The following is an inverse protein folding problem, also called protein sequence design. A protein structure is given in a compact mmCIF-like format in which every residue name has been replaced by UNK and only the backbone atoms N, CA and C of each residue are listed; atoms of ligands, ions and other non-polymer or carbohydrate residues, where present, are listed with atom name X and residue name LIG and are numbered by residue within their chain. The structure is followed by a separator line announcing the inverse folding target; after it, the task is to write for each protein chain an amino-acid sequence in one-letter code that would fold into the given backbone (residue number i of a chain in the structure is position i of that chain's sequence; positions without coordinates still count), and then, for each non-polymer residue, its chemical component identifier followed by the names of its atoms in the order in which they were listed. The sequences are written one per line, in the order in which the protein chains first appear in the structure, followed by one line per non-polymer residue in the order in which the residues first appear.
data_IF_731998335588
#
_entry.id   IF_731998335588
#
_cell.length_a   1.000
_cell.length_b   1.000
_cell.length_c   1.000
_cell.angle_alpha   90.00
_cell.angle_beta   90.00
_cell.angle_gamma   90.00
#
_symmetry.space_group_name_H-M   'P 1'
#
loop_
_entity.id
_entity.type
_entity.pdbx_description
1 polymer ?
#
# COMPACT_ATOMS: atom_id res chain seq x y z
N UNK A 1 -38.34 35.28 55.97
CA UNK A 1 -38.18 36.31 55.24
C UNK A 1 -37.33 36.59 54.34
N UNK A 2 -37.06 36.40 53.05
CA UNK A 2 -37.67 37.29 51.94
C UNK A 2 -36.99 39.06 52.61
N UNK A 3 -36.59 39.52 51.27
CA UNK A 3 -36.29 39.74 49.82
C UNK A 3 -34.93 39.95 49.49
N UNK A 4 -34.49 40.05 48.51
CA UNK A 4 -34.81 40.19 46.82
C UNK A 4 -33.97 39.82 45.85
N UNK A 5 -34.59 39.84 44.86
CA UNK A 5 -33.82 39.40 43.66
C UNK A 5 -34.29 40.85 42.50
N UNK A 6 -33.44 40.77 41.86
CA UNK A 6 -34.00 41.29 40.28
C UNK A 6 -33.82 40.17 39.49
N UNK A 7 -34.29 40.40 38.20
CA UNK A 7 -34.86 39.08 36.97
C UNK A 7 -34.56 39.43 35.59
N UNK A 8 -33.77 38.83 35.16
CA UNK A 8 -34.05 38.60 33.70
C UNK A 8 -33.70 37.08 33.25
N UNK A 9 -34.66 36.47 33.20
CA UNK A 9 -35.64 36.26 31.48
C UNK A 9 -34.34 36.09 30.22
N UNK A 10 -34.40 34.95 29.39
CA UNK A 10 -35.21 33.76 29.00
C UNK A 10 -35.26 33.32 27.84
N UNK A 11 -34.74 32.32 27.47
CA UNK A 11 -34.74 31.59 25.90
C UNK A 11 -33.35 31.93 25.10
N UNK A 12 -32.78 31.02 24.42
CA UNK A 12 -33.40 30.15 22.79
C UNK A 12 -33.33 30.79 21.72
N UNK A 13 -32.81 30.73 20.71
CA UNK A 13 -32.92 30.73 19.55
C UNK A 13 -31.21 30.95 19.15
N UNK A 14 -30.89 29.69 18.39
CA UNK A 14 -30.69 29.34 16.91
C UNK A 14 -29.80 30.09 16.05
N UNK A 15 -28.96 29.96 15.90
CA UNK A 15 -27.77 29.95 14.49
C UNK A 15 -27.31 31.62 13.81
N UNK A 16 -26.33 31.55 13.28
CA UNK A 16 -26.03 32.48 12.02
C UNK A 16 -25.48 33.45 12.61
N UNK A 17 -24.05 34.04 12.34
CA UNK A 17 -23.20 35.13 12.34
C UNK A 17 -21.89 34.09 11.54
N UNK A 18 -21.86 33.49 10.30
CA UNK A 18 -20.96 33.22 8.83
C UNK A 18 -21.10 34.79 8.39
N UNK A 19 -19.68 35.36 7.56
CA UNK A 19 -19.73 36.28 6.72
C UNK A 19 -19.62 37.82 7.61
N UNK A 20 -18.76 38.03 8.35
CA UNK A 20 -18.01 39.56 8.16
C UNK A 20 -16.87 39.29 9.29
N UNK A 21 -15.46 39.47 9.12
CA UNK A 21 -14.44 39.94 8.00
C UNK A 21 -13.73 39.49 6.74
N UNK A 22 -14.09 40.08 6.09
CA UNK A 22 -13.10 39.67 4.40
C UNK A 22 -12.36 40.07 4.52
N UNK A 23 -11.13 40.04 3.78
CA UNK A 23 -10.13 40.86 3.12
C UNK A 23 -9.86 42.00 4.08
N UNK A 24 -8.30 41.67 5.02
CA UNK A 24 -7.05 41.61 5.34
C UNK A 24 -6.09 40.85 4.65
N UNK A 25 -5.58 41.59 3.30
CA UNK A 25 -4.61 40.40 2.59
C UNK A 25 -3.83 40.25 3.72
N UNK A 26 -3.49 38.64 3.30
CA UNK A 26 -2.47 37.62 3.83
C UNK A 26 -1.24 38.23 3.28
N UNK A 27 -0.17 38.52 4.10
CA UNK A 27 1.38 38.87 3.48
C UNK A 27 1.63 37.61 2.44
N UNK A 28 2.33 37.26 2.01
CA UNK A 28 3.04 36.35 1.69
C UNK A 28 4.46 36.37 2.57
N UNK A 29 4.56 34.65 2.13
CA UNK A 29 6.17 34.14 3.08
C UNK A 29 7.06 35.34 3.20
N UNK A 30 8.21 35.92 4.17
CA UNK A 30 8.98 35.87 3.31
C UNK A 30 10.24 34.79 2.82
N UNK A 31 11.38 35.23 2.02
CA UNK A 31 11.95 34.16 0.89
C UNK A 31 13.17 33.95 2.15
N UNK A 32 12.55 33.70 3.19
CA UNK A 32 13.43 33.14 4.59
C UNK A 32 12.89 32.48 5.61
N UNK A 33 13.53 31.23 6.15
CA UNK A 33 12.73 30.80 6.99
C UNK A 33 12.90 31.68 8.56
N UNK A 34 11.70 31.37 9.33
CA UNK A 34 11.27 32.05 10.75
C UNK A 34 13.01 31.21 11.38
N UNK A 35 13.31 31.82 12.53
CA UNK A 35 14.57 31.89 13.27
C UNK A 35 14.36 30.56 13.97
N UNK A 36 13.70 30.14 14.74
CA UNK A 36 12.96 28.68 15.22
C UNK A 36 13.02 27.97 14.60
N UNK A 37 12.83 27.75 12.94
CA UNK A 37 13.00 26.82 12.04
C UNK A 37 14.40 26.63 11.11
N UNK A 38 15.11 27.93 11.17
CA UNK A 38 16.50 27.88 11.13
C UNK A 38 17.34 27.37 12.47
N UNK A 39 17.27 27.41 13.36
CA UNK A 39 17.67 26.61 14.50
C UNK A 39 17.32 25.07 14.62
N UNK A 40 16.45 24.38 13.32
CA UNK A 40 16.35 22.90 13.57
C UNK A 40 17.50 22.06 12.66
N UNK A 41 18.25 21.28 13.05
CA UNK A 41 19.42 20.47 12.14
C UNK A 41 18.87 20.27 11.02
N UNK A 42 17.32 19.80 10.33
CA UNK A 42 16.77 19.90 9.14
C UNK A 42 16.80 21.40 8.17
N UNK A 43 17.36 22.47 9.11
CA UNK A 43 16.92 24.10 8.53
C UNK A 43 17.94 24.14 6.85
N UNK A 44 18.87 23.45 6.58
CA UNK A 44 19.55 23.00 5.45
C UNK A 44 18.72 22.14 4.33
N UNK A 45 18.27 21.65 4.83
CA UNK A 45 16.95 20.74 3.91
C UNK A 45 16.10 21.34 3.66
N UNK A 46 15.67 22.86 4.06
CA UNK A 46 14.33 23.48 3.82
C UNK A 46 14.46 24.53 2.65
N UNK A 47 13.86 23.70 2.00
CA UNK A 47 13.93 24.87 0.11
C UNK A 47 13.18 26.12 0.45
N UNK A 48 13.26 27.05 1.18
CA UNK A 48 11.81 28.22 0.65
C UNK A 48 12.21 29.13 -0.69
N UNK A 49 12.88 28.33 -1.83
CA UNK A 49 12.55 29.03 -2.96
C UNK A 49 11.37 29.28 -3.90
N UNK A 50 10.29 30.40 -3.22
CA UNK A 50 9.08 30.22 -4.16
C UNK A 50 8.88 30.26 -5.85
N UNK A 51 9.78 29.97 -6.32
CA UNK A 51 9.67 29.91 -7.94
C UNK A 51 10.19 28.01 -7.86
N UNK A 52 10.55 27.38 -7.05
CA UNK A 52 10.97 26.19 -7.02
C UNK A 52 9.33 25.29 -6.61
N UNK A 53 9.02 25.94 -5.31
CA UNK A 53 7.45 25.58 -4.71
C UNK A 53 6.23 25.81 -5.91
N UNK A 54 6.18 27.31 -6.85
CA UNK A 54 5.65 27.32 -7.70
C UNK A 54 5.90 26.12 -9.16
N UNK A 55 6.81 25.92 -9.24
CA UNK A 55 7.02 24.80 -10.23
C UNK A 55 6.55 23.50 -10.03
N UNK A 56 6.22 22.87 -8.42
CA UNK A 56 5.81 21.76 -7.82
C UNK A 56 4.44 21.68 -7.53
N UNK A 57 3.51 23.28 -7.14
CA UNK A 57 2.68 23.52 -7.13
C UNK A 57 1.93 24.03 -8.13
N UNK A 58 2.25 23.27 -9.46
CA UNK A 58 1.85 24.08 -10.52
C UNK A 58 1.20 23.03 -11.52
N UNK A 59 1.36 21.58 -11.17
CA UNK A 59 1.17 20.22 -12.12
C UNK A 59 0.53 19.73 -11.65
N UNK A 60 0.32 18.96 -9.86
CA UNK A 60 -0.10 18.04 -9.01
C UNK A 60 -0.79 17.00 -9.58
N UNK A 61 -0.18 16.71 -10.63
CA UNK A 61 -0.62 15.62 -11.33
C UNK A 61 -1.72 15.46 -11.85
N UNK A 62 -2.73 16.74 -12.30
CA UNK A 62 -3.76 16.96 -12.50
C UNK A 62 -4.59 15.80 -11.50
N UNK A 63 -4.39 15.33 -10.18
CA UNK A 63 -5.27 14.46 -9.29
C UNK A 63 -6.41 14.81 -9.17
N UNK A 64 -7.18 15.60 -9.63
CA UNK A 64 -9.01 16.36 -9.27
C UNK A 64 -9.52 15.94 -10.64
N UNK A 65 -9.93 15.29 -10.86
CA UNK A 65 -11.07 14.68 -11.97
C UNK A 65 -12.46 14.79 -11.25
N UNK A 66 -13.52 15.50 -11.49
CA UNK A 66 -15.09 15.05 -11.19
C UNK A 66 -15.50 14.18 -12.50
N UNK A 67 -16.66 13.50 -12.14
CA UNK A 67 -17.28 13.13 -11.11
C UNK A 67 -16.54 11.74 -10.53
N UNK A 68 -17.08 11.64 -9.04
CA UNK A 68 -17.34 10.71 -8.04
C UNK A 68 -16.38 10.68 -6.98
N UNK A 69 -17.26 9.91 -5.59
CA UNK A 69 -16.73 9.70 -4.63
C UNK A 69 -15.28 8.63 -4.36
N UNK A 70 -14.21 8.24 -3.39
CA UNK A 70 -13.39 8.03 -2.96
C UNK A 70 -13.43 6.46 -2.62
N UNK A 71 -13.27 5.21 -3.52
CA UNK A 71 -14.17 3.75 -3.59
C UNK A 71 -14.00 2.79 -2.46
N UNK A 72 -15.26 2.83 -1.64
CA UNK A 72 -15.61 2.12 -0.78
C UNK A 72 -16.48 1.45 -1.43
N UNK A 73 -15.92 -0.37 -1.09
CA UNK A 73 -16.94 -1.47 -1.80
C UNK A 73 -18.00 -1.76 -0.74
N UNK A 74 -19.23 -2.05 -1.20
CA UNK A 74 -20.21 -1.87 -0.39
C UNK A 74 -20.92 -3.48 -1.17
N UNK A 75 -21.06 -4.77 0.48
CA UNK A 75 -21.14 -5.71 0.20
C UNK A 75 -22.17 -6.23 0.24
N UNK A 76 -23.22 -6.12 0.42
CA UNK A 76 -24.54 -6.54 0.88
C UNK A 76 -25.60 -6.80 0.02
N UNK A 77 -25.49 -6.31 -1.43
CA UNK A 77 -26.21 -6.36 -2.26
C UNK A 77 -25.28 -6.61 -4.17
N UNK A 78 -26.01 -7.75 -4.22
CA UNK A 78 -25.55 -8.33 -6.06
C UNK A 78 -25.31 -7.19 -7.01
N UNK A 79 -24.53 -6.50 -7.65
CA UNK A 79 -23.89 -5.50 -8.28
C UNK A 79 -25.67 -4.72 -9.25
N UNK A 80 -25.50 -3.83 -8.27
CA UNK A 80 -27.00 -2.67 -8.80
C UNK A 80 -25.79 -1.11 -8.87
N UNK A 81 -25.95 -0.78 -10.08
CA UNK A 81 -25.66 0.65 -10.06
C UNK A 81 -26.54 1.99 -9.11
N UNK A 82 -25.84 2.42 -8.19
CA UNK A 82 -26.72 3.42 -7.62
C UNK A 82 -25.51 4.61 -8.16
N UNK A 83 -25.76 5.41 -8.75
CA UNK A 83 -24.95 6.77 -9.59
C UNK A 83 -24.20 7.15 -8.69
N UNK A 84 -23.82 6.93 -7.07
CA UNK A 84 -22.25 7.35 -6.62
C UNK A 84 -21.86 6.04 -6.21
N UNK A 85 -20.79 5.67 -5.92
CA UNK A 85 -19.99 4.44 -4.98
C UNK A 85 -20.28 4.75 -3.54
N UNK A 86 -19.76 4.14 -2.61
CA UNK A 86 -19.52 4.17 -1.54
C UNK A 86 -18.23 5.07 -0.57
N UNK A 87 -17.97 5.94 -0.30
CA UNK A 87 -17.39 7.10 -0.12
C UNK A 87 -16.69 7.50 1.36
N UNK A 88 -15.77 7.94 1.28
CA UNK A 88 -15.43 8.12 3.32
C UNK A 88 -14.34 9.24 2.62
N UNK A 89 -14.08 10.70 3.52
CA UNK A 89 -13.43 11.90 3.29
C UNK A 89 -12.29 11.61 4.86
N UNK A 90 -11.22 11.51 4.55
CA UNK A 90 -9.97 11.56 5.14
C UNK A 90 -9.17 12.33 5.59
N UNK A 91 -8.77 12.82 6.89
CA UNK A 91 -7.14 13.81 6.72
C UNK A 91 -6.34 13.45 5.70
N UNK A 92 -5.36 13.69 5.30
CA UNK A 92 -4.30 13.52 4.59
C UNK A 92 -2.93 13.12 5.48
N UNK A 93 -3.27 13.32 6.81
CA UNK A 93 -2.41 13.00 8.18
C UNK A 93 -2.76 11.49 8.67
N UNK A 94 -3.90 10.88 8.68
CA UNK A 94 -4.79 9.76 8.79
C UNK A 94 -3.48 8.57 8.40
N UNK A 95 -3.66 7.36 9.31
CA UNK A 95 -3.05 6.32 8.66
C UNK A 95 -4.04 5.26 7.63
N UNK A 96 -3.62 4.44 7.36
CA UNK A 96 -5.13 3.74 6.53
C UNK A 96 -5.20 2.43 7.44
N UNK A 97 -4.00 2.17 8.26
CA UNK A 97 -4.96 1.13 9.89
C UNK A 97 -6.11 2.02 10.27
N UNK A 98 -5.78 3.36 10.36
CA UNK A 98 -7.56 4.38 11.23
C UNK A 98 -8.49 4.23 9.94
N UNK A 99 -8.35 4.42 8.90
CA UNK A 99 -9.05 4.60 7.68
C UNK A 99 -9.41 2.86 7.60
N UNK A 100 -9.23 1.85 7.80
CA UNK A 100 -9.64 0.46 7.85
C UNK A 100 -10.36 0.24 8.85
N UNK A 101 -10.19 0.54 10.30
CA UNK A 101 -10.44 0.07 11.47
C UNK A 101 -11.99 1.39 11.53
N UNK A 102 -11.94 2.16 10.67
CA UNK A 102 -13.14 3.68 10.67
C UNK A 102 -14.23 3.46 9.55
N UNK A 103 -13.46 2.48 8.51
CA UNK A 103 -14.98 2.03 7.20
C UNK A 103 -15.42 0.71 7.38
N UNK A 104 -14.81 -0.28 8.31
CA UNK A 104 -15.36 -1.41 8.72
C UNK A 104 -16.03 -0.95 9.87
N UNK A 105 -16.56 0.10 10.28
CA UNK A 105 -17.96 0.52 11.77
C UNK A 105 -18.98 1.14 10.66
N UNK A 106 -18.71 0.52 9.00
CA UNK A 106 -19.99 0.79 8.04
C UNK A 106 -20.15 -0.18 7.24
N UNK A 107 -19.65 -1.59 7.88
CA UNK A 107 -19.72 -2.83 6.51
C UNK A 107 -18.81 -2.45 5.49
N UNK A 108 -17.37 -1.52 5.34
CA UNK A 108 -17.43 -1.04 4.21
C UNK A 108 -15.33 -0.96 4.00
N UNK A 109 -14.63 -1.00 3.39
CA UNK A 109 -13.18 -1.13 3.36
C UNK A 109 -12.59 -0.33 1.70
N UNK A 110 -12.18 0.26 1.90
CA UNK A 110 -11.21 0.67 0.58
C UNK A 110 -10.57 -0.31 -0.41
N UNK A 111 -10.33 -0.19 -1.69
CA UNK A 111 -10.62 -1.67 -2.53
C UNK A 111 -8.81 -1.29 -3.07
N UNK A 112 -8.29 -0.78 -3.13
CA UNK A 112 -6.69 -0.67 -3.36
C UNK A 112 -6.01 -0.33 -1.96
N UNK A 113 -4.59 -0.52 -1.89
CA UNK A 113 -3.76 -1.12 -0.53
C UNK A 113 -2.70 -0.73 -0.63
N UNK A 114 -1.49 -0.23 0.38
CA UNK A 114 -0.35 -0.83 0.54
C UNK A 114 -0.33 -1.79 1.57
N UNK A 115 1.10 -2.59 1.15
CA UNK A 115 1.18 -3.98 2.42
C UNK A 115 1.25 -3.41 3.85
N UNK A 116 1.81 -2.25 4.19
CA UNK A 116 2.06 -1.98 5.25
C UNK A 116 1.02 -0.57 5.42
N UNK A 117 0.10 -0.51 6.74
CA UNK A 117 -0.93 0.24 6.50
C UNK A 117 -0.67 1.32 7.82
N UNK A 118 0.21 1.50 8.15
CA UNK A 118 0.91 2.95 9.37
C UNK A 118 1.86 3.64 8.09
N UNK A 119 0.91 3.92 7.28
CA UNK A 119 1.55 5.08 6.33
C UNK A 119 0.19 6.07 5.95
N UNK A 120 0.64 7.11 5.99
CA UNK A 120 -0.77 8.37 5.94
C UNK A 120 -0.77 8.15 4.83
N UNK A 121 -2.15 8.73 4.45
CA UNK A 121 -2.81 8.63 2.99
C UNK A 121 -2.29 9.78 2.09
N UNK A 122 -2.31 11.03 2.28
CA UNK A 122 -1.13 12.25 1.83
C UNK A 122 0.12 11.12 1.02
N UNK A 123 0.75 10.89 2.60
CA UNK A 123 2.07 9.92 1.80
C UNK A 123 2.03 9.09 0.81
N UNK A 124 0.69 8.08 1.15
CA UNK A 124 0.75 7.18 0.00
C UNK A 124 0.73 7.62 -1.50
N UNK A 125 -0.55 8.78 -1.98
CA UNK A 125 -1.05 9.07 -2.57
C UNK A 125 -0.03 10.28 -3.41
N UNK A 126 0.96 10.72 -2.83
CA UNK A 126 1.87 11.93 -3.08
C UNK A 126 2.92 10.56 -4.31
N UNK A 127 3.12 9.41 -4.30
CA UNK A 127 3.76 8.05 -4.97
C UNK A 127 2.51 7.41 -5.76
N UNK A 128 1.70 6.68 -5.25
CA UNK A 128 1.43 5.76 -6.11
C UNK A 128 -0.12 5.25 -5.12
N UNK A 129 0.57 4.64 -4.14
CA UNK A 129 0.13 3.62 -3.16
C UNK A 129 -0.05 2.29 -4.00
N UNK A 130 0.71 0.72 -3.87
CA UNK A 130 0.68 -0.06 -4.65
C UNK A 130 0.72 -1.63 -3.36
N UNK A 131 0.01 -2.63 -3.63
CA UNK A 131 0.03 -4.09 -3.46
C UNK A 131 -0.80 -4.50 -4.65
N UNK A 132 -0.93 -5.60 -3.92
CA UNK A 132 -1.59 -7.43 -4.76
C UNK A 132 -3.19 -7.02 -5.65
N UNK A 133 -3.92 -5.81 -4.92
CA UNK A 133 -5.52 -5.13 -5.34
C UNK A 133 -5.00 -4.70 -6.92
N UNK A 134 -3.43 -3.90 -7.11
CA UNK A 134 -3.71 -2.92 -8.20
C UNK A 134 -3.72 -3.39 -9.36
N UNK A 135 -3.48 -4.94 -9.72
CA UNK A 135 -3.94 -5.26 -11.17
C UNK A 135 -5.28 -5.34 -11.32
N UNK A 136 -6.11 -5.38 -10.14
CA UNK A 136 -8.19 -5.00 -10.44
C UNK A 136 -8.70 -3.45 -10.28
N UNK A 137 -7.71 -3.22 -9.44
CA UNK A 137 -8.43 -1.89 -8.77
C UNK A 137 -7.45 -0.41 -9.23
N UNK A 138 -6.69 -0.76 -9.43
CA UNK A 138 -5.19 0.22 -9.91
C UNK A 138 -4.53 0.40 -8.37
N UNK A 139 -3.77 1.61 -8.62
CA UNK A 139 -2.93 2.22 -7.28
C UNK A 139 -4.15 2.84 -6.51
N UNK A 140 -3.32 3.43 -5.21
CA UNK A 140 -4.28 4.19 -4.42
C UNK A 140 -4.82 5.36 -4.76
N UNK A 141 -3.61 6.29 -6.08
CA UNK A 141 -4.16 7.53 -6.84
C UNK A 141 -5.06 7.29 -7.61
N UNK A 142 -5.24 6.03 -8.09
CA UNK A 142 -6.63 5.77 -9.21
C UNK A 142 -8.05 5.27 -8.43
N UNK A 143 -7.79 5.18 -7.17
CA UNK A 143 -9.13 5.03 -6.22
C UNK A 143 -9.21 6.29 -5.45
N UNK A 144 -8.64 7.64 -5.58
CA UNK A 144 -8.97 9.09 -5.40
C UNK A 144 -9.29 9.75 -6.33
N UNK A 145 -10.51 10.95 -5.87
CA UNK A 145 -11.47 11.32 -6.95
C UNK A 145 -11.82 12.81 -6.32
N UNK A 146 -11.61 12.80 -5.24
CA UNK A 146 -11.68 14.47 -4.81
C UNK A 146 -10.69 14.49 -3.53
N UNK A 147 -9.51 15.58 -3.51
CA UNK A 147 -9.20 15.55 -2.13
C UNK A 147 -8.65 17.10 -2.40
N UNK A 148 -8.35 17.90 -1.31
CA UNK A 148 -8.30 19.18 -0.56
C UNK A 148 -6.98 19.36 -0.52
N UNK A 149 -6.64 20.14 -1.11
CA UNK A 149 -5.01 20.42 -1.07
C UNK A 149 -4.48 21.87 -0.99
N UNK A 150 -4.14 21.85 0.64
CA UNK A 150 -3.19 22.80 0.68
C UNK A 150 -2.27 23.57 -0.44
N UNK A 151 -2.50 24.34 -0.81
CA UNK A 151 -1.34 24.54 -1.80
C UNK A 151 -0.71 25.79 -1.03
N UNK A 152 0.40 26.65 -1.49
CA UNK A 152 1.08 27.15 -0.91
C UNK A 152 0.72 28.38 -0.48
N UNK A 153 -0.73 28.57 -0.47
CA UNK A 153 -1.61 29.59 -0.06
C UNK A 153 -2.90 29.60 0.75
N UNK A 154 -3.35 28.40 1.13
CA UNK A 154 -3.75 28.16 2.57
C UNK A 154 -5.70 28.00 2.76
N UNK A 155 -6.31 27.77 2.53
CA UNK A 155 -7.54 27.41 2.03
C UNK A 155 -8.07 26.35 2.23
N UNK A 156 -9.37 25.55 3.22
CA UNK A 156 -10.23 24.30 3.27
C UNK A 156 -11.19 24.16 3.90
N UNK A 157 -12.17 23.37 3.84
CA UNK A 157 -13.32 23.05 4.89
C UNK A 157 -14.28 22.05 4.49
N UNK A 158 -14.49 20.89 5.35
CA UNK A 158 -15.22 20.13 5.13
C UNK A 158 -16.49 19.72 6.49
N UNK A 159 -17.24 18.34 6.29
CA UNK A 159 -18.40 17.84 7.31
C UNK A 159 -18.94 16.73 6.55
N UNK A 160 -19.73 15.70 7.13
CA UNK A 160 -20.00 15.06 8.30
C UNK A 160 -19.87 13.94 8.86
N UNK A 161 -20.96 13.16 9.49
CA UNK A 161 -20.56 11.85 10.13
C UNK A 161 -22.51 10.88 11.07
N UNK A 162 -22.28 10.39 10.42
CA UNK A 162 -22.69 8.61 11.47
C UNK A 162 -22.95 7.05 10.59
N UNK A 163 -23.47 6.12 10.94
CA UNK A 163 -22.28 5.33 12.20
C UNK A 163 -22.77 3.67 12.09
N UNK A 164 -22.33 3.20 13.28
CA UNK A 164 -22.45 1.50 13.00
C UNK A 164 -21.24 0.09 12.74
N UNK A 165 -20.35 0.01 13.97
CA UNK A 165 -19.67 -1.44 13.69
C UNK A 165 -19.91 -2.34 14.75
N UNK A 166 -19.95 -4.31 13.80
CA UNK A 166 -18.34 -4.33 13.98
C UNK A 166 -18.73 -6.01 13.27
N UNK A 167 -17.52 -6.61 12.84
CA UNK A 167 -17.66 -7.72 11.66
C UNK A 167 -18.22 -8.12 10.57
N UNK A 168 -17.87 -8.79 9.53
CA UNK A 168 -18.36 -9.56 8.43
C UNK A 168 -17.26 -10.18 7.75
N UNK A 169 -16.09 -10.19 7.74
CA UNK A 169 -15.05 -10.80 6.65
C UNK A 169 -14.20 -11.29 6.71
N UNK A 170 -13.83 -12.70 6.26
CA UNK A 170 -12.95 -13.54 6.31
C UNK A 170 -12.03 -13.52 4.70
N UNK A 171 -10.92 -14.48 4.60
CA UNK A 171 -9.73 -14.11 3.37
C UNK A 171 -9.34 -15.20 3.39
N UNK A 172 -9.72 -16.46 2.07
CA UNK A 172 -8.87 -17.32 1.62
C UNK A 172 -7.49 -16.80 1.46
N UNK A 173 -6.31 -17.28 2.07
CA UNK A 173 -5.05 -16.73 1.68
C UNK A 173 -4.56 -17.62 1.43
N UNK A 174 -3.66 -17.40 0.21
CA UNK A 174 -2.81 -18.73 -0.60
C UNK A 174 -1.49 -18.50 -1.16
N UNK A 175 -0.63 -19.45 -0.71
CA UNK A 175 0.31 -19.76 -1.28
C UNK A 175 1.14 -20.63 -1.91
N UNK A 176 1.40 -20.49 -3.12
CA UNK A 176 2.30 -21.52 -4.36
C UNK A 176 3.53 -21.40 -4.58
N UNK A 177 4.47 -22.40 -4.47
CA UNK A 177 5.80 -22.47 -5.14
C UNK A 177 6.17 -22.99 -6.19
N UNK A 178 7.11 -22.23 -6.59
CA UNK A 178 7.64 -22.14 -8.23
C UNK A 178 9.10 -22.87 -8.39
N UNK A 179 9.61 -23.13 -9.33
CA UNK A 179 11.01 -23.25 -9.42
C UNK A 179 11.55 -22.53 -10.89
N UNK A 180 10.92 -22.59 -11.59
CA UNK A 180 11.17 -21.73 -13.07
C UNK A 180 10.28 -20.41 -12.71
N UNK A 181 11.49 -19.79 -13.00
CA UNK A 181 10.79 -17.86 -13.54
C UNK A 181 9.57 -18.01 -14.43
N UNK A 182 9.86 -18.53 -15.55
CA UNK A 182 8.84 -18.13 -16.68
C UNK A 182 8.04 -18.90 -16.73
N UNK A 183 7.47 -20.09 -15.78
CA UNK A 183 6.34 -20.56 -15.10
C UNK A 183 5.30 -19.68 -14.21
N UNK A 184 6.43 -19.42 -13.55
CA UNK A 184 5.69 -18.20 -12.39
C UNK A 184 5.06 -16.82 -12.56
N UNK A 185 5.95 -16.41 -13.61
CA UNK A 185 5.56 -15.18 -14.23
C UNK A 185 4.55 -15.54 -15.12
N UNK A 186 4.01 -16.49 -16.40
CA UNK A 186 2.60 -16.41 -16.85
C UNK A 186 1.94 -16.80 -16.02
N UNK A 187 2.18 -17.53 -15.16
CA UNK A 187 0.98 -18.06 -13.60
C UNK A 187 0.40 -17.08 -13.22
N UNK A 188 1.24 -16.22 -12.69
CA UNK A 188 1.43 -14.82 -12.52
C UNK A 188 -0.07 -13.98 -13.74
N UNK A 189 0.35 -13.82 -14.78
CA UNK A 189 0.16 -12.64 -15.60
C UNK A 189 -1.15 -13.21 -16.51
N UNK A 190 -1.68 -14.94 -16.20
CA UNK A 190 -3.00 -15.57 -16.28
C UNK A 190 -3.58 -14.83 -15.38
N UNK A 191 -2.80 -14.96 -14.38
CA UNK A 191 -4.31 -14.83 -13.33
C UNK A 191 -4.97 -13.76 -12.85
N UNK A 192 -3.85 -12.78 -13.24
CA UNK A 192 -4.53 -10.82 -13.36
C UNK A 192 -5.03 -11.10 -14.49
N UNK A 193 -5.07 -11.70 -15.78
CA UNK A 193 -6.04 -11.46 -16.93
C UNK A 193 -7.79 -11.93 -16.91
N UNK A 194 -7.90 -12.77 -16.11
CA UNK A 194 -9.06 -13.18 -15.40
C UNK A 194 -9.30 -12.71 -14.17
N UNK A 195 -11.04 -12.79 -14.08
CA UNK A 195 -11.87 -11.99 -12.90
C UNK A 195 -11.96 -13.21 -12.05
N UNK A 196 -11.72 -13.31 -10.54
CA UNK A 196 -11.94 -14.09 -9.87
C UNK A 196 -11.25 -13.75 -8.23
N UNK A 197 -10.40 -13.62 -8.56
CA UNK A 197 -9.26 -13.65 -7.23
C UNK A 197 -9.44 -11.75 -6.96
N UNK A 198 -8.96 -11.37 -6.00
CA UNK A 198 -9.22 -10.19 -5.07
C UNK A 198 -7.69 -9.81 -4.68
N UNK A 199 -6.59 -10.19 -4.45
CA UNK A 199 -5.20 -9.31 -4.39
C UNK A 199 -4.16 -10.69 -5.14
N UNK A 200 -3.19 -10.69 -5.78
CA UNK A 200 -2.21 -11.45 -6.20
C UNK A 200 -0.74 -10.32 -6.55
N UNK A 201 0.16 -11.36 -5.79
CA UNK A 201 1.75 -10.35 -5.66
C UNK A 201 2.57 -11.93 -5.65
N UNK A 202 3.99 -11.67 -5.83
CA UNK A 202 5.13 -12.65 -5.69
C UNK A 202 6.25 -12.57 -4.90
N UNK A 203 6.96 -13.38 -4.65
CA UNK A 203 8.06 -12.68 -4.11
C UNK A 203 9.14 -14.16 -4.42
N UNK A 204 10.81 -13.71 -3.90
CA UNK A 204 11.58 -14.40 -4.12
C UNK A 204 11.71 -15.10 -2.38
N UNK A 205 12.43 -16.70 -2.34
CA UNK A 205 12.43 -17.41 -1.22
C UNK A 205 14.25 -17.56 -1.59
N UNK A 206 14.88 -17.27 -0.93
CA UNK A 206 16.40 -17.27 -1.21
C UNK A 206 17.03 -17.94 0.20
N UNK A 207 17.90 -17.83 0.20
CA UNK A 207 18.77 -18.69 1.16
C UNK A 207 19.36 -17.68 2.68
N UNK A 208 19.24 -16.69 2.31
CA UNK A 208 19.01 -15.37 3.21
C UNK A 208 17.83 -14.86 3.60
N UNK A 209 16.99 -15.67 2.80
CA UNK A 209 15.60 -14.98 3.42
C UNK A 209 15.08 -15.89 4.46
N UNK A 210 14.15 -15.84 5.68
CA UNK A 210 13.73 -16.39 6.66
C UNK A 210 12.21 -17.19 5.88
N UNK A 211 12.47 -18.32 6.10
CA UNK A 211 10.42 -19.18 5.71
C UNK A 211 10.08 -18.87 6.68
N UNK A 212 10.38 -18.32 8.05
CA UNK A 212 9.77 -17.80 8.90
C UNK A 212 9.59 -16.04 8.75
N UNK A 213 8.86 -15.43 8.02
CA UNK A 213 8.44 -14.18 7.59
C UNK A 213 7.26 -13.64 7.78
N UNK A 214 6.09 -12.95 7.82
CA UNK A 214 5.18 -12.00 8.00
C UNK A 214 4.46 -12.28 6.66
N UNK A 215 5.02 -12.93 5.74
CA UNK A 215 4.22 -13.33 4.73
C UNK A 215 3.74 -14.60 4.62
N UNK A 216 4.72 -15.81 5.49
CA UNK A 216 4.23 -17.46 5.40
C UNK A 216 2.83 -17.68 6.04
N UNK A 217 1.97 -18.34 5.29
CA UNK A 217 1.35 -18.71 5.89
C UNK A 217 1.48 -20.10 6.42
N UNK A 218 3.13 -20.47 6.06
CA UNK A 218 3.37 -21.74 6.23
C UNK A 218 3.65 -22.49 7.58
N UNK A 219 2.92 -23.35 8.00
CA UNK A 219 3.05 -24.07 9.20
C UNK A 219 4.73 -24.20 9.31
N UNK A 220 5.25 -24.34 10.63
CA UNK A 220 6.28 -24.60 10.64
C UNK A 220 7.14 -26.06 10.77
N UNK A 221 5.88 -26.83 10.55
CA UNK A 221 6.87 -28.20 9.59
C UNK A 221 7.03 -28.22 7.92
N UNK A 222 6.64 -27.65 7.45
CA UNK A 222 7.09 -27.30 6.33
C UNK A 222 8.35 -26.57 5.94
N UNK A 223 8.71 -26.05 7.20
CA UNK A 223 10.56 -25.21 6.82
C UNK A 223 11.49 -25.68 6.66
N UNK A 224 11.37 -26.89 7.01
CA UNK A 224 12.61 -27.84 6.50
C UNK A 224 12.82 -28.34 5.04
N UNK A 225 11.24 -28.25 4.70
CA UNK A 225 10.96 -29.07 3.42
C UNK A 225 11.55 -28.08 2.46
N UNK A 226 10.91 -26.83 2.35
CA UNK A 226 10.78 -25.31 2.03
C UNK A 226 12.09 -24.85 1.82
N UNK A 227 13.54 -25.00 3.27
CA UNK A 227 14.33 -24.92 3.31
C UNK A 227 15.23 -25.64 2.57
N UNK A 228 15.43 -27.41 2.17
CA UNK A 228 15.76 -27.95 1.15
C UNK A 228 15.60 -27.69 -0.16
N UNK A 229 14.24 -27.37 -0.44
CA UNK A 229 13.63 -27.12 -1.73
C UNK A 229 14.68 -25.87 -2.56
N UNK A 230 14.65 -24.42 -1.72
CA UNK A 230 15.62 -23.54 -1.55
C UNK A 230 17.00 -23.86 -2.13
N UNK A 231 17.31 -24.85 -0.98
CA UNK A 231 18.86 -25.22 -0.50
C UNK A 231 19.67 -26.37 -2.52
N UNK A 232 18.16 -26.77 -3.01
CA UNK A 232 18.71 -27.17 -4.36
C UNK A 232 18.51 -26.53 -5.18
N UNK A 233 17.93 -25.57 -5.33
CA UNK A 233 17.03 -24.51 -6.42
C UNK A 233 18.16 -23.14 -6.47
N UNK A 234 18.47 -22.77 -5.78
CA UNK A 234 18.98 -21.73 -4.86
C UNK A 234 18.10 -20.49 -5.00
N UNK A 235 17.15 -20.10 -5.97
CA UNK A 235 16.03 -19.27 -5.28
C UNK A 235 14.57 -20.15 -5.97
N UNK A 236 13.51 -19.65 -4.95
CA UNK A 236 12.32 -20.03 -5.06
C UNK A 236 11.33 -19.29 -5.21
N UNK A 237 10.36 -18.84 -5.92
CA UNK A 237 9.73 -17.94 -6.32
C UNK A 237 7.94 -18.69 -5.51
N UNK A 238 7.43 -17.42 -4.67
CA UNK A 238 5.95 -18.11 -3.84
C UNK A 238 5.22 -17.07 -4.59
N UNK A 239 4.33 -17.56 -5.73
CA UNK A 239 2.94 -16.87 -5.74
C UNK A 239 1.76 -16.85 -4.44
N UNK A 240 1.53 -15.63 -4.12
CA UNK A 240 0.60 -15.12 -3.04
C UNK A 240 -0.66 -14.37 -3.88
N UNK A 241 -1.42 -15.31 -3.77
CA UNK A 241 -3.42 -15.09 -3.95
C UNK A 241 -3.82 -15.04 -2.60
N UNK A 242 -5.00 -14.08 -2.89
CA UNK A 242 -5.88 -13.93 -1.95
C UNK A 242 -7.48 -13.78 -2.61
N UNK A 243 -8.31 -14.56 -2.31
CA UNK A 243 -10.14 -14.44 -2.48
C UNK A 243 -10.57 -14.62 -1.22
N UNK A 244 -11.78 -13.29 -1.66
CA UNK A 244 -12.51 -12.46 0.04
C UNK A 244 -13.76 -13.48 0.07
N UNK A 245 -13.88 -13.38 0.57
CA UNK A 245 -15.76 -13.83 1.21
C UNK A 245 -16.04 -13.69 2.66
N UNK A 246 -17.72 -14.19 2.77
CA UNK A 246 -18.24 -13.64 3.81
C UNK A 246 -18.98 -14.81 4.11
N UNK A 247 -20.37 -14.94 5.28
CA UNK A 247 -20.79 -16.34 5.40
C UNK A 247 -21.40 -16.61 4.35
N UNK A 248 -22.12 -15.88 3.45
CA UNK A 248 -22.95 -16.42 1.81
C UNK A 248 -22.00 -17.50 1.25
N UNK A 249 -20.85 -16.31 1.12
CA UNK A 249 -19.65 -17.61 -0.02
C UNK A 249 -18.76 -17.98 0.84
N UNK A 250 -18.88 -18.33 1.68
CA UNK A 250 -18.05 -19.45 2.33
C UNK A 250 -18.01 -20.61 2.36
N UNK A 251 -19.31 -21.15 1.49
CA UNK A 251 -19.18 -22.64 1.15
C UNK A 251 -19.12 -22.89 -0.15
N UNK A 252 -18.61 -21.73 -1.32
CA UNK A 252 -18.77 -21.50 -2.71
C UNK A 252 -17.20 -21.48 -2.74
N UNK A 253 -16.53 -20.54 -1.99
CA UNK A 253 -15.13 -20.05 -1.69
C UNK A 253 -14.13 -21.03 -2.32
N UNK A 254 -14.13 -22.55 -1.62
CA UNK A 254 -12.96 -23.47 -2.18
C UNK A 254 -13.43 -24.11 -3.77
N UNK A 255 -14.18 -24.35 -4.07
CA UNK A 255 -14.96 -24.65 -5.72
C UNK A 255 -14.60 -23.29 -6.17
N UNK A 256 -14.66 -22.27 -6.21
CA UNK A 256 -14.34 -21.14 -7.02
C UNK A 256 -12.56 -21.14 -6.96
N UNK A 257 -12.03 -21.33 -5.51
CA UNK A 257 -10.57 -21.44 -5.62
C UNK A 257 -10.16 -22.37 -6.52
N UNK A 258 -11.05 -23.39 -6.26
CA UNK A 258 -10.35 -25.13 -7.36
C UNK A 258 -10.21 -24.15 -8.66
N UNK A 259 -11.35 -23.94 -9.34
CA UNK A 259 -11.43 -23.32 -10.76
C UNK A 259 -10.42 -22.29 -11.20
N UNK A 260 -10.29 -21.28 -10.05
CA UNK A 260 -9.08 -20.68 -10.28
C UNK A 260 -7.13 -20.88 -10.52
N UNK A 261 -7.38 -21.89 -9.54
CA UNK A 261 -5.83 -22.44 -9.69
C UNK A 261 -5.94 -23.65 -10.77
N UNK A 262 -6.51 -23.85 -11.56
CA UNK A 262 -6.92 -24.70 -12.18
C UNK A 262 -5.82 -24.86 -13.80
N UNK A 263 -4.72 -25.33 -13.61
CA UNK A 263 -3.92 -25.10 -14.89
C UNK A 263 -2.82 -24.27 -14.61
N UNK A 264 -2.41 -24.02 -13.26
CA UNK A 264 -1.30 -23.27 -12.82
C UNK A 264 -0.43 -24.49 -12.80
N UNK A 265 0.90 -24.22 -13.22
CA UNK A 265 1.91 -25.19 -12.72
C UNK A 265 2.91 -24.95 -11.57
N UNK A 266 2.31 -24.69 -10.16
CA UNK A 266 3.32 -24.85 -8.86
C UNK A 266 3.46 -26.14 -8.74
N UNK A 267 4.44 -26.26 -7.88
CA UNK A 267 5.15 -27.34 -7.69
C UNK A 267 4.62 -28.21 -6.87
N UNK A 268 4.26 -29.78 -7.17
CA UNK A 268 3.24 -30.46 -6.64
C UNK A 268 3.48 -30.92 -4.92
N UNK A 269 1.79 -30.26 -4.37
CA UNK A 269 2.11 -30.63 -3.17
C UNK A 269 2.50 -28.99 -2.04
N UNK A 270 3.43 -28.36 -2.59
CA UNK A 270 3.97 -26.43 -2.26
C UNK A 270 2.70 -25.89 -2.78
N UNK A 271 1.35 -26.24 -2.47
CA UNK A 271 0.28 -25.30 -1.98
C UNK A 271 -0.25 -25.15 -0.51
N UNK A 272 -0.44 -23.58 -0.09
CA UNK A 272 -0.61 -23.78 1.04
C UNK A 272 -1.53 -22.66 1.61
N UNK A 273 -2.71 -23.30 2.35
CA UNK A 273 -3.99 -22.31 2.05
C UNK A 273 -4.26 -22.06 3.63
N UNK A 274 -4.82 -20.90 3.85
CA UNK A 274 -5.23 -20.25 5.19
C UNK A 274 -6.61 -19.70 5.22
N UNK A 275 -6.97 -19.79 6.43
CA UNK A 275 -8.26 -18.82 6.64
C UNK A 275 -8.23 -18.16 7.50
N UNK A 276 -7.75 -16.74 7.19
CA UNK A 276 -7.86 -15.76 8.14
C UNK A 276 -8.82 -14.06 8.12
N UNK A 277 -8.82 -13.45 8.97
CA UNK A 277 -10.04 -11.94 8.78
C UNK A 277 -9.30 -11.41 7.70
N UNK A 278 -9.66 -10.47 7.12
CA UNK A 278 -9.71 -9.11 6.00
C UNK A 278 -8.78 -8.25 7.31
N UNK A 279 -8.85 -8.41 8.63
CA UNK A 279 -8.08 -7.18 9.57
C UNK A 279 -6.50 -7.61 9.32
N UNK A 280 -6.60 -9.22 9.58
CA UNK A 280 -5.54 -9.95 9.74
C UNK A 280 -4.36 -9.77 9.29
N UNK A 281 -5.06 -10.02 7.68
CA UNK A 281 -4.20 -10.31 6.11
C UNK A 281 -3.90 -8.72 5.57
N UNK A 282 -4.96 -7.57 5.67
CA UNK A 282 -4.15 -6.32 5.35
C UNK A 282 -3.30 -5.79 6.43
N UNK A 283 -3.34 -6.06 7.64
CA UNK A 283 -1.99 -6.02 8.78
C UNK A 283 -1.06 -6.96 9.03
N UNK A 284 -1.20 -7.40 8.40
CA UNK A 284 -0.15 -9.00 8.31
C UNK A 284 1.88 -8.20 8.60
N UNK A 285 1.65 -7.76 8.17
CA UNK A 285 3.11 -6.37 7.97
C UNK A 285 3.70 -5.76 9.63
N UNK A 286 2.35 -5.16 9.82
CA UNK A 286 2.74 -5.39 11.74
C UNK A 286 3.41 -5.63 12.80
N UNK A 287 2.71 -7.48 12.59
CA UNK A 287 3.14 -8.26 13.23
C UNK A 287 4.82 -8.48 12.73
N UNK A 288 5.29 -7.86 11.63
CA UNK A 288 6.87 -7.94 11.56
C UNK A 288 7.44 -6.54 12.29
N UNK A 289 6.80 -5.48 12.25
CA UNK A 289 6.89 -4.51 12.48
C UNK A 289 7.74 -4.69 14.16
N UNK A 290 6.39 -5.53 14.87
CA UNK A 290 6.50 -5.32 16.17
C UNK A 290 7.98 -6.64 16.54
N UNK A 291 8.16 -7.41 16.09
CA UNK A 291 9.14 -8.34 15.68
C UNK A 291 10.65 -7.94 15.96
N UNK A 292 10.63 -7.27 14.33
CA UNK A 292 11.96 -6.50 14.38
C UNK A 292 12.55 -5.24 15.09
N UNK A 293 11.16 -4.81 15.53
CA UNK A 293 11.25 -3.49 16.65
C UNK A 293 11.76 -4.03 17.64
N UNK A 294 11.41 -5.39 18.55
CA UNK A 294 11.42 -6.19 19.47
C UNK A 294 12.88 -6.52 19.50
N UNK A 295 13.89 -6.76 18.22
CA UNK A 295 15.36 -7.75 18.29
C UNK A 295 15.97 -5.98 17.80
N UNK A 296 15.83 -4.49 17.50
CA UNK A 296 16.44 -3.37 17.10
C UNK A 296 16.56 -3.73 15.93
N UNK A 297 15.97 -4.45 14.88
CA UNK A 297 15.87 -4.31 14.12
C UNK A 297 15.18 -3.84 12.75
N UNK A 298 14.64 -2.34 13.69
CA UNK A 298 13.44 -1.96 12.62
C UNK A 298 13.95 -0.13 12.13
N UNK A 299 14.56 0.02 13.51
CA UNK A 299 14.78 1.66 13.42
C UNK A 299 16.78 1.26 12.41
N UNK A 300 16.82 0.94 11.46
CA UNK A 300 17.75 0.47 10.86
C UNK A 300 17.61 1.21 9.26
N UNK A 301 19.34 1.30 9.06
CA UNK A 301 19.38 1.86 7.30
C UNK A 301 18.38 0.89 6.35
N UNK A 302 17.60 1.06 5.71
CA UNK A 302 16.98 0.72 4.55
C UNK A 302 16.90 0.91 3.23
N UNK A 303 18.40 0.06 2.36
CA UNK A 303 18.53 0.91 1.47
C UNK A 303 18.07 -0.14 0.59
N UNK A 304 16.45 0.50 0.01
CA UNK A 304 15.40 -0.26 -0.57
C UNK A 304 15.52 0.37 -2.02
N UNK A 305 15.24 -0.57 -3.24
CA UNK A 305 15.24 -0.37 -4.26
C UNK A 305 13.75 -0.70 -4.81
N UNK A 306 13.10 -0.29 -5.16
CA UNK A 306 11.47 -0.07 -5.85
C UNK A 306 11.96 0.04 -7.19
N UNK A 307 10.82 -0.43 -9.06
CA UNK A 307 11.23 -0.36 -9.66
C UNK A 307 9.87 -0.98 -10.68
N UNK A 308 9.34 0.01 -11.27
CA UNK A 308 8.69 -0.80 -12.25
C UNK A 308 9.78 -1.04 -13.66
N UNK A 309 9.30 -2.11 -14.10
CA UNK A 309 10.38 -3.15 -15.17
C UNK A 309 8.77 -3.72 -16.25
N UNK A 310 9.45 -3.24 -17.77
CA UNK A 310 8.27 -3.60 -18.55
C UNK A 310 8.24 -5.19 -18.73
N UNK A 311 6.94 -5.71 -19.03
CA UNK A 311 6.78 -6.93 -18.65
C UNK A 311 7.36 -7.70 -20.11
N UNK A 312 7.74 -7.28 -21.02
CA UNK A 312 8.87 -7.67 -21.53
C UNK A 312 9.94 -7.72 -21.84
N UNK A 313 10.51 -7.22 -20.52
CA UNK A 313 12.13 -7.39 -20.06
C UNK A 313 12.32 -8.30 -18.57
N UNK A 314 10.82 -8.75 -17.99
CA UNK A 314 10.99 -9.15 -16.93
C UNK A 314 11.90 -10.17 -17.41
N UNK A 315 12.02 -11.63 -17.54
CA UNK A 315 12.80 -12.43 -18.13
C UNK A 315 14.60 -12.30 -18.10
N UNK A 316 14.86 -11.24 -18.84
CA UNK A 316 16.04 -10.22 -18.47
C UNK A 316 16.24 -9.93 -17.42
N UNK A 317 15.72 -9.54 -17.11
CA UNK A 317 15.78 -8.91 -15.24
C UNK A 317 15.96 -9.69 -14.23
N UNK A 318 15.12 -11.07 -14.36
CA UNK A 318 15.36 -12.17 -13.58
C UNK A 318 16.94 -12.51 -13.93
N UNK A 319 17.32 -12.86 -14.86
CA UNK A 319 18.24 -13.87 -15.79
C UNK A 319 19.65 -12.82 -14.82
N UNK A 320 19.33 -11.09 -15.12
CA UNK A 320 21.06 -10.23 -14.55
C UNK A 320 20.95 -9.99 -12.75
N UNK A 321 19.75 -9.82 -12.39
CA UNK A 321 19.39 -9.58 -11.55
C UNK A 321 19.46 -10.59 -10.14
N UNK A 322 17.70 -10.94 -10.53
CA UNK A 322 17.84 -12.58 -9.40
C UNK A 322 18.90 -13.13 -9.38
N UNK A 323 18.78 -14.10 -10.40
CA UNK A 323 19.42 -15.17 -10.29
C UNK A 323 21.03 -15.10 -10.98
N UNK A 324 21.52 -13.92 -11.15
CA UNK A 324 23.35 -13.58 -11.21
C UNK A 324 23.18 -12.44 -9.81
N UNK A 325 23.05 -11.47 -10.00
CA UNK A 325 23.26 -10.28 -9.20
C UNK A 325 23.15 -10.53 -7.88
N UNK A 326 21.51 -10.65 -7.00
CA UNK A 326 21.37 -10.50 -5.48
C UNK A 326 21.86 -11.65 -4.64
N UNK A 327 22.57 -13.11 -5.57
CA UNK A 327 23.32 -14.18 -4.54
C UNK A 327 24.72 -13.80 -4.46
N UNK A 328 25.06 -12.42 -5.24
CA UNK A 328 26.83 -12.04 -4.97
C UNK A 328 26.61 -10.91 -3.62
N UNK A 329 25.20 -10.54 -3.59
CA UNK A 329 24.82 -9.71 -2.20
C UNK A 329 24.94 -10.59 -0.99
N UNK A 330 25.56 -11.15 -1.18
CA UNK A 330 25.48 -12.31 0.17
C UNK A 330 25.92 -11.29 1.41
N UNK A 331 25.66 -10.87 2.50
CA UNK A 331 25.29 -10.08 3.02
C UNK A 331 23.91 -9.41 4.02
N UNK A 332 23.28 -9.31 2.82
CA UNK A 332 22.17 -8.50 3.46
C UNK A 332 20.90 -9.34 3.37
N UNK A 333 20.21 -9.48 4.84
CA UNK A 333 18.77 -10.03 4.58
C UNK A 333 17.90 -8.82 3.90
N UNK A 334 16.66 -9.38 3.75
CA UNK A 334 15.71 -8.49 2.76
C UNK A 334 14.49 -9.77 2.40
N UNK A 335 13.83 -9.06 1.76
CA UNK A 335 12.03 -9.10 1.52
C UNK A 335 12.30 -8.99 -0.76
N UNK A 336 11.98 -9.65 -1.45
CA UNK A 336 12.31 -9.78 -2.65
C UNK A 336 11.23 -9.39 -3.18
N UNK A 337 10.22 -8.75 -3.70
CA UNK A 337 8.98 -8.59 -4.41
C UNK A 337 9.10 -8.71 -5.95
N UNK A 338 8.18 -9.04 -6.41
CA UNK A 338 7.65 -9.17 -8.38
C UNK A 338 6.49 -10.12 -8.28
N UNK A 339 5.98 -8.76 -9.29
CA UNK A 339 4.03 -9.07 -9.35
C UNK A 339 4.11 -8.09 -10.69
N UNK A 340 3.30 -8.70 -11.19
CA UNK A 340 2.71 -7.71 -12.63
C UNK A 340 0.93 -7.20 -12.26
N UNK A 341 1.15 -5.52 -12.86
CA UNK A 341 0.14 -5.16 -12.94
C UNK A 341 -0.04 -4.57 -14.13
N UNK A 342 -1.61 -4.28 -14.32
CA UNK A 342 -2.14 -3.83 -15.48
C UNK A 342 -2.10 -2.45 -15.93
N UNK A 343 -1.43 -1.83 -17.13
CA UNK A 343 -1.75 -0.16 -17.45
C UNK A 343 -2.51 0.32 -17.49
N UNK A 344 -3.96 -0.44 -17.93
CA UNK A 344 -5.45 0.25 -18.18
C UNK A 344 -5.97 0.54 -16.56
N UNK A 345 -5.26 0.30 -15.69
CA UNK A 345 -5.37 0.43 -13.97
C UNK A 345 -5.04 1.76 -13.56
N UNK A 346 -4.25 2.59 -14.34
CA UNK A 346 -3.63 3.13 -14.21
C UNK A 346 -3.93 4.52 -14.74
N UNK A 347 -3.84 5.89 -13.92
CA UNK A 347 -4.33 7.13 -15.10
C UNK A 347 -3.39 7.80 -15.88
N UNK A 348 -2.85 8.08 -16.91
CA UNK A 348 -2.07 9.16 -17.53
C UNK A 348 -2.08 10.04 -17.35
N UNK A 349 -3.49 11.04 -16.84
CA UNK A 349 -3.26 12.15 -16.47
C UNK A 349 -2.35 12.35 -15.21
N UNK A 350 -1.88 11.33 -14.16
CA UNK A 350 -1.15 11.58 -13.29
C UNK A 350 0.16 11.76 -13.32
N UNK A 351 1.03 12.19 -12.18
CA UNK A 351 2.21 11.97 -11.98
C UNK A 351 3.01 11.23 -12.48
N UNK A 352 2.46 9.64 -12.08
CA UNK A 352 2.89 8.47 -11.82
C UNK A 352 3.81 8.18 -13.35
N UNK A 353 5.20 7.86 -13.01
CA UNK A 353 5.70 7.66 -14.51
C UNK A 353 6.40 5.73 -14.04
N UNK A 354 5.54 5.48 -15.21
CA UNK A 354 5.22 3.85 -15.49
C UNK A 354 5.37 3.69 -16.70
N UNK A 355 6.10 2.29 -17.25
CA UNK A 355 6.34 1.43 -17.97
C UNK A 355 5.25 1.67 -19.18
N UNK A 356 5.31 1.69 -20.99
CA UNK A 356 4.50 1.80 -22.01
C UNK A 356 4.49 0.47 -22.35
N UNK A 357 4.00 -0.59 -21.39
CA UNK A 357 3.32 -1.86 -21.97
C UNK A 357 2.35 -2.46 -20.90
N UNK A 358 1.14 -2.91 -21.83
CA UNK A 358 -0.13 -3.17 -21.09
C UNK A 358 -0.17 -3.69 -19.73
N UNK A 359 1.15 -5.00 -19.52
CA UNK A 359 1.67 -5.41 -18.58
C UNK A 359 2.83 -5.06 -18.22
N UNK A 360 3.28 -4.09 -16.69
CA UNK A 360 4.60 -4.35 -16.32
C UNK A 360 4.31 -4.91 -14.59
N UNK A 361 5.84 -5.31 -14.18
CA UNK A 361 6.21 -5.68 -12.97
C UNK A 361 6.48 -4.56 -11.79
N UNK A 362 5.94 -4.71 -10.46
CA UNK A 362 6.57 -4.50 -9.38
C UNK A 362 7.85 -4.80 -8.92
N UNK A 363 8.63 -4.25 -9.16
CA UNK A 363 9.55 -5.35 -8.51
C UNK A 363 10.62 -4.30 -6.96
N UNK A 364 9.82 -4.81 -5.78
CA UNK A 364 10.46 -4.02 -4.51
C UNK A 364 11.94 -5.28 -4.31
N UNK A 365 12.80 -4.13 -3.93
CA UNK A 365 14.45 -4.95 -3.13
C UNK A 365 14.41 -4.43 -1.87
N UNK A 366 13.47 -4.91 -0.71
CA UNK A 366 13.70 -4.89 0.36
C UNK A 366 14.07 -4.95 1.37
N UNK A 367 15.72 -4.86 1.30
CA UNK A 367 16.96 -4.92 2.04
C UNK A 367 16.94 -4.46 3.62
N UNK A 368 17.41 -5.28 4.58
CA UNK A 368 17.76 -4.35 5.75
C UNK A 368 19.45 -4.49 5.95
N UNK A 369 20.25 -3.02 6.46
CA UNK A 369 21.51 -3.62 6.68
C UNK A 369 21.44 -3.31 8.44
N UNK A 370 22.17 -3.52 8.67
CA UNK A 370 22.88 -3.25 10.53
C UNK A 370 23.84 -2.32 10.48
N UNK A 371 24.51 -1.78 11.38
CA UNK A 371 25.00 -0.21 11.45
C UNK A 371 26.57 -0.01 10.88
N UNK A 372 26.78 -1.32 10.75
CA UNK A 372 28.22 -1.80 10.31
C UNK A 372 28.45 -2.52 9.01
N UNK A 373 27.45 -2.85 8.23
CA UNK A 373 27.40 -3.34 6.83
C UNK A 373 27.40 -2.67 6.01
N UNK A 374 28.05 -1.13 5.94
CA UNK A 374 28.51 -0.80 5.02
C UNK A 374 30.31 -0.47 4.95
N UNK A 375 30.34 -1.35 5.36
CA UNK A 375 32.01 -1.05 5.70
C UNK A 375 32.83 -2.07 4.72
N UNK A 376 32.26 -3.53 4.31
CA UNK A 376 32.37 -3.73 2.81
C UNK A 376 32.54 -3.38 1.63
N UNK A 377 31.59 -2.41 1.27
CA UNK A 377 31.55 -1.82 0.42
C UNK A 377 32.24 -0.80 -0.07
N UNK A 378 32.92 -0.03 1.12
CA UNK A 378 33.73 0.61 0.92
C UNK A 378 35.41 0.33 0.67
N UNK A 379 35.52 -1.10 0.41
CA UNK A 379 36.65 -1.71 0.45
C UNK A 379 36.90 -2.24 -1.43
N UNK A 380 35.21 -2.53 -1.81
CA UNK A 380 35.00 -3.01 -3.36
C UNK A 380 34.78 -1.77 -3.93
N UNK A 381 34.48 -0.72 -3.56
CA UNK A 381 34.69 0.49 -4.63
C UNK A 381 35.88 1.39 -4.81
N UNK A 382 37.03 0.88 -4.32
CA UNK A 382 38.35 1.79 -4.28
C UNK A 382 38.86 0.81 -5.61
N UNK A 383 38.44 0.05 -6.46
CA UNK A 383 38.99 -0.47 -7.65
C UNK A 383 38.93 -0.55 -8.98
N UNK A 384 38.58 0.56 -9.52
CA UNK A 384 37.53 1.33 -10.48
C UNK A 384 38.65 2.30 -9.91
#
# INVERSE_FOLDING_TARGET
MARSCPISTSFIIISVLSHFTSSIGLRPWPDVLPNELQSLDIASRLGVDPHATRMASRDFGKLVHPPNPAALWKWNQGYQESDMGSYADVGGEQQWIDVLQATLKHGLAPVSWTDYLYLTIGGTLSNAGISGQTFRHGPQISNVYEMDVLTGKGELVTCSKDTNSELFFAVKWIQMLYDDFSTFSRDQEHLISINGLDYLEGSLLMQNSSPNNWRSSFSPSEYPRISSLISKNGIIYCLEVVKYYDELTSHTVDEELQELLKGLNFLPGFVFTKDVSLVDFLNRVHSEELNLRAKGLWDVPHPWLNLFVPGSRISDFNSGVFRDILPKINQTTGTFLVYPVIRNKWDDRTSAVIPDEDIFYTVGLLHSSGADDWEPWRIKTKKY
#
